data_IF_319349025340
#
_entry.id   IF_319349025340
#
_cell.length_a   1.000
_cell.length_b   1.000
_cell.length_c   1.000
_cell.angle_alpha   90.00
_cell.angle_beta   90.00
_cell.angle_gamma   90.00
#
_symmetry.space_group_name_H-M   'P 1'
#
loop_
_entity.id
_entity.type
_entity.pdbx_description
1 polymer ?
#
# COMPACT_ATOMS: atom_id res chain seq x y z
N UNK A 1 -14.84 -24.07 7.18
CA UNK A 1 -16.06 -23.16 6.57
C UNK A 1 -17.44 -23.78 6.77
N UNK A 2 -18.60 -22.89 6.75
CA UNK A 2 -19.95 -23.84 7.29
C UNK A 2 -20.46 -22.27 5.85
N UNK A 3 -20.96 -22.98 5.01
CA UNK A 3 -21.89 -21.93 3.85
C UNK A 3 -21.46 -21.01 3.39
N UNK A 4 -21.78 -19.71 3.49
CA UNK A 4 -21.00 -18.21 3.21
C UNK A 4 -19.94 -17.80 4.13
N UNK A 5 -19.82 -18.42 4.71
CA UNK A 5 -18.91 -18.09 6.34
C UNK A 5 -17.45 -18.57 6.13
N UNK A 6 -16.40 -18.33 6.00
CA UNK A 6 -14.87 -18.79 6.29
C UNK A 6 -14.57 -18.50 7.32
N UNK A 7 -13.13 -19.30 7.98
CA UNK A 7 -12.83 -18.10 8.80
C UNK A 7 -11.32 -19.35 9.33
N UNK A 8 -10.21 -18.86 9.89
CA UNK A 8 -9.00 -19.59 9.63
C UNK A 8 -8.15 -18.85 10.65
N UNK A 9 -7.41 -20.03 11.22
CA UNK A 9 -6.70 -19.49 12.06
C UNK A 9 -5.02 -20.06 12.12
N UNK A 10 -3.80 -19.39 11.66
CA UNK A 10 -2.62 -20.04 11.51
C UNK A 10 -1.88 -19.38 13.07
N UNK A 11 -1.23 -20.35 13.54
CA UNK A 11 -0.07 -20.08 14.26
C UNK A 11 1.46 -20.46 14.18
N UNK A 12 2.46 -19.22 14.01
CA UNK A 12 3.90 -20.28 13.68
C UNK A 12 4.73 -19.60 14.95
N UNK A 13 5.68 -20.20 15.41
CA UNK A 13 6.88 -20.11 16.75
C UNK A 13 7.98 -20.89 15.90
N UNK A 14 8.95 -19.88 16.18
CA UNK A 14 10.21 -20.03 15.44
C UNK A 14 11.02 -19.58 17.02
N UNK A 15 12.20 -20.49 17.11
CA UNK A 15 12.89 -20.52 18.23
C UNK A 15 14.15 -20.80 17.38
N UNK A 16 15.02 -19.39 17.73
CA UNK A 16 15.90 -19.13 17.22
C UNK A 16 17.13 -19.53 18.03
N UNK A 17 18.34 -20.58 17.76
CA UNK A 17 18.93 -20.89 18.36
C UNK A 17 20.79 -20.00 19.03
N UNK A 18 20.93 -18.71 18.65
CA UNK A 18 20.98 -17.60 19.24
C UNK A 18 20.12 -16.58 20.27
N UNK A 19 20.91 -16.86 21.64
CA UNK A 19 19.94 -16.39 22.55
C UNK A 19 18.56 -16.50 23.01
N UNK A 20 18.20 -18.01 22.51
CA UNK A 20 17.02 -18.29 23.33
C UNK A 20 15.60 -17.00 22.81
N UNK A 21 15.72 -16.86 21.50
CA UNK A 21 15.07 -15.61 21.35
C UNK A 21 13.41 -16.39 21.22
N UNK A 22 12.33 -16.47 21.38
CA UNK A 22 11.31 -16.87 20.86
C UNK A 22 10.57 -15.56 19.78
N UNK A 23 10.24 -16.38 19.16
CA UNK A 23 9.42 -15.44 17.82
C UNK A 23 8.01 -16.17 17.94
N UNK A 24 7.10 -15.65 17.46
CA UNK A 24 5.76 -16.25 16.92
C UNK A 24 5.06 -15.20 16.35
N UNK A 25 4.31 -15.24 15.74
CA UNK A 25 3.23 -15.00 15.03
C UNK A 25 1.99 -15.97 14.60
N UNK A 26 1.01 -14.68 14.93
CA UNK A 26 -0.59 -15.53 15.58
C UNK A 26 -1.43 -14.79 14.72
N UNK A 27 -2.39 -15.50 13.35
CA UNK A 27 -3.27 -14.03 12.61
C UNK A 27 -4.86 -15.26 12.98
N UNK A 28 -5.29 -14.50 12.65
CA UNK A 28 -7.03 -14.88 12.27
C UNK A 28 -7.66 -14.30 11.13
N UNK A 29 -8.31 -14.85 10.34
CA UNK A 29 -9.63 -14.28 9.52
C UNK A 29 -10.57 -14.74 9.27
N UNK A 30 -11.57 -13.88 9.44
CA UNK A 30 -13.05 -14.21 9.01
C UNK A 30 -13.15 -13.57 8.07
N UNK A 31 -14.25 -14.21 7.55
CA UNK A 31 -15.49 -13.47 6.45
C UNK A 31 -16.28 -14.01 6.03
N UNK A 32 -17.73 -13.40 6.15
CA UNK A 32 -19.05 -13.75 5.64
C UNK A 32 -19.57 -12.89 4.89
N UNK A 33 -20.41 -13.67 3.85
CA UNK A 33 -21.20 -13.24 2.69
C UNK A 33 -22.77 -13.11 3.09
N UNK A 34 -23.89 -12.11 3.37
CA UNK A 34 -24.83 -12.37 3.44
C UNK A 34 -25.56 -11.73 2.37
N UNK A 35 -26.60 -12.63 2.20
CA UNK A 35 -27.35 -12.12 1.08
C UNK A 35 -28.52 -11.58 1.63
N UNK A 36 -28.88 -9.94 1.00
CA UNK A 36 -29.94 -8.94 1.50
C UNK A 36 -31.22 -9.05 0.93
N UNK A 37 -30.86 -9.34 -0.63
CA UNK A 37 -32.05 -9.09 -2.17
C UNK A 37 -31.06 -9.90 -3.16
N UNK A 38 -32.16 -10.35 -4.13
CA UNK A 38 -32.24 -10.98 -4.99
C UNK A 38 -30.30 -11.22 -5.55
N UNK A 39 -29.67 -9.85 -5.61
CA UNK A 39 -28.54 -9.86 -6.34
C UNK A 39 -27.41 -8.93 -5.58
N UNK A 40 -28.00 -8.85 -4.02
CA UNK A 40 -27.51 -7.40 -3.34
C UNK A 40 -26.97 -8.72 -2.21
N UNK A 41 -25.50 -8.30 -2.00
CA UNK A 41 -24.98 -8.96 -0.77
C UNK A 41 -24.18 -8.23 0.22
N UNK A 42 -24.19 -8.35 1.06
CA UNK A 42 -23.22 -7.59 1.81
C UNK A 42 -21.74 -8.66 2.54
N UNK A 43 -20.79 -8.17 2.08
CA UNK A 43 -19.66 -8.79 2.12
C UNK A 43 -18.83 -8.45 3.83
N UNK A 44 -18.98 -8.93 4.62
CA UNK A 44 -18.06 -8.54 6.11
C UNK A 44 -16.51 -9.64 5.98
N UNK A 45 -15.40 -8.92 6.33
CA UNK A 45 -14.60 -9.33 6.52
C UNK A 45 -13.64 -9.00 7.86
N UNK A 46 -13.04 -9.83 8.74
CA UNK A 46 -12.04 -9.31 9.91
C UNK A 46 -10.57 -10.31 9.17
N UNK A 47 -9.82 -9.40 9.73
CA UNK A 47 -8.59 -9.92 10.16
C UNK A 47 -7.77 -9.54 10.91
N UNK A 48 -6.49 -9.99 11.76
CA UNK A 48 -6.23 -9.72 12.95
C UNK A 48 -4.69 -10.98 13.45
N UNK A 49 -3.35 -10.13 13.74
CA UNK A 49 -2.55 -11.01 14.06
C UNK A 49 -1.79 -10.32 15.23
N UNK A 50 -1.15 -10.90 15.58
CA UNK A 50 -0.02 -10.56 17.14
C UNK A 50 1.24 -11.13 16.35
N UNK A 51 2.00 -10.67 16.62
CA UNK A 51 3.55 -11.10 16.24
C UNK A 51 4.89 -10.84 17.55
N UNK A 52 5.42 -11.08 17.45
CA UNK A 52 6.58 -10.92 18.37
C UNK A 52 7.90 -11.70 17.41
N UNK A 53 8.14 -10.62 17.09
CA UNK A 53 9.54 -10.70 16.05
C UNK A 53 10.85 -10.47 16.26
N UNK A 54 11.70 -11.29 15.97
CA UNK A 54 13.07 -10.97 16.20
C UNK A 54 13.63 -10.04 14.99
N UNK A 55 14.68 -8.77 15.78
CA UNK A 55 15.13 -8.46 15.17
C UNK A 55 15.83 -8.87 13.95
N UNK A 56 16.44 -8.62 12.44
CA UNK A 56 16.87 -8.33 11.66
C UNK A 56 18.28 -9.04 11.77
N UNK A 57 19.33 -9.85 11.22
CA UNK A 57 20.50 -9.73 11.27
C UNK A 57 21.22 -8.57 10.68
N UNK A 58 20.70 -7.53 10.07
CA UNK A 58 21.02 -6.23 9.12
C UNK A 58 20.96 -5.66 10.31
N UNK A 59 19.89 -5.62 10.66
CA UNK A 59 19.71 -4.52 11.98
C UNK A 59 20.41 -4.52 13.03
N UNK A 60 20.99 -5.61 13.35
CA UNK A 60 21.73 -5.63 14.42
C UNK A 60 23.44 -5.65 13.93
N UNK A 61 23.80 -6.15 13.13
CA UNK A 61 25.11 -6.58 12.82
C UNK A 61 25.15 -5.75 11.13
N UNK A 62 26.17 -4.72 10.47
CA UNK A 62 27.13 -4.44 9.67
C UNK A 62 28.36 -3.91 9.54
N UNK A 63 29.04 -4.58 8.61
CA UNK A 63 30.45 -3.58 8.70
C UNK A 63 30.36 -3.32 7.61
N UNK A 64 30.85 -1.88 6.66
CA UNK A 64 31.24 -1.66 5.34
C UNK A 64 32.43 -0.26 5.96
N UNK A 65 33.04 0.54 4.91
CA UNK A 65 33.85 1.56 5.19
C UNK A 65 33.00 2.72 5.35
N UNK A 66 32.03 3.28 5.65
CA UNK A 66 30.98 4.49 6.21
C UNK A 66 30.30 3.89 7.29
N UNK A 67 29.75 2.97 7.17
CA UNK A 67 28.70 2.68 8.35
C UNK A 67 29.14 1.27 9.04
N UNK A 68 29.18 0.85 10.16
CA UNK A 68 29.74 0.06 11.04
C UNK A 68 28.66 0.59 12.42
N UNK A 69 27.62 -0.91 12.57
CA UNK A 69 27.10 -0.97 14.01
C UNK A 69 26.91 -2.53 14.61
N UNK A 70 27.29 -2.54 15.80
CA UNK A 70 26.58 -3.97 16.55
C UNK A 70 25.82 -3.57 17.69
N UNK A 71 24.32 -3.98 17.53
CA UNK A 71 23.66 -3.71 17.91
C UNK A 71 22.58 -5.15 18.87
N UNK A 72 22.11 -4.81 20.26
CA UNK A 72 21.20 -5.94 20.68
C UNK A 72 19.81 -5.21 20.95
N UNK A 73 19.10 -5.56 20.07
CA UNK A 73 17.79 -5.08 20.17
C UNK A 73 16.30 -6.14 20.61
N UNK A 74 15.74 -6.00 20.94
CA UNK A 74 14.59 -6.35 22.04
C UNK A 74 13.40 -6.90 20.85
N UNK A 75 12.84 -8.11 20.68
CA UNK A 75 11.65 -8.46 20.06
C UNK A 75 10.84 -7.22 19.58
N UNK A 76 10.43 -6.89 18.38
CA UNK A 76 9.87 -5.83 17.82
C UNK A 76 8.29 -6.94 17.91
N UNK A 77 7.22 -6.30 19.18
CA UNK A 77 5.94 -6.98 19.22
C UNK A 77 4.95 -5.95 18.60
N UNK A 78 4.50 -6.61 17.29
CA UNK A 78 3.03 -5.95 16.64
C UNK A 78 1.58 -6.53 16.92
N UNK A 79 0.55 -5.68 16.96
CA UNK A 79 -0.55 -6.28 17.19
C UNK A 79 -1.18 -5.61 16.08
N UNK A 80 -2.31 -5.91 15.37
CA UNK A 80 -3.65 -5.73 13.89
C UNK A 80 -4.48 -6.22 13.95
N UNK A 81 -5.55 -5.28 14.22
CA UNK A 81 -7.46 -5.53 13.55
C UNK A 81 -7.10 -4.81 12.76
N UNK A 82 -8.13 -5.87 11.78
CA UNK A 82 -8.85 -5.10 10.30
C UNK A 82 -10.13 -5.36 10.57
N UNK A 83 -11.24 -4.54 10.14
CA UNK A 83 -11.81 -5.19 9.44
C UNK A 83 -12.71 -4.34 8.26
N UNK A 84 -13.28 -4.80 7.64
CA UNK A 84 -14.19 -4.10 6.53
C UNK A 84 -15.31 -4.44 5.81
N UNK A 85 -16.22 -4.11 5.27
CA UNK A 85 -17.76 -4.09 4.98
C UNK A 85 -17.76 -3.96 3.88
N UNK A 86 -18.36 -5.07 2.69
CA UNK A 86 -18.33 -4.25 1.35
C UNK A 86 -19.67 -4.42 0.80
N UNK A 87 -20.40 -3.57 0.12
CA UNK A 87 -21.48 -4.29 -1.14
C UNK A 87 -21.05 -4.52 -2.18
N UNK A 88 -21.20 -5.06 -3.05
CA UNK A 88 -20.65 -5.07 -4.28
C UNK A 88 -21.97 -5.58 -4.90
N UNK A 89 -22.52 -4.24 -6.25
CA UNK A 89 -23.76 -4.14 -6.50
C UNK A 89 -23.05 -4.06 -8.10
N UNK A 90 -23.80 -4.09 -9.34
CA UNK A 90 -23.74 -4.18 -10.69
C UNK A 90 -23.04 -3.00 -10.92
N UNK A 91 -23.72 -1.68 -10.88
CA UNK A 91 -22.99 -0.33 -11.05
C UNK A 91 -22.52 0.38 -9.89
N UNK A 92 -22.27 -0.07 -8.90
CA UNK A 92 -21.80 0.22 -7.18
C UNK A 92 -21.29 -0.64 -6.60
N UNK A 93 -19.22 -0.75 -6.76
CA UNK A 93 -19.01 -1.28 -5.65
C UNK A 93 -18.61 -0.74 -4.38
N UNK A 94 -19.04 -0.80 -3.06
CA UNK A 94 -19.05 0.12 -2.27
C UNK A 94 -18.36 -0.69 -0.93
N UNK A 95 -17.34 -0.25 -0.36
CA UNK A 95 -16.06 -0.58 0.34
C UNK A 95 -16.01 0.05 1.89
N UNK A 96 -16.40 -0.15 3.14
CA UNK A 96 -15.23 0.41 3.84
C UNK A 96 -14.65 -0.56 4.93
N UNK A 97 -14.05 -0.11 5.17
CA UNK A 97 -12.69 -0.66 6.09
C UNK A 97 -12.06 0.32 7.40
N UNK A 98 -12.05 -0.51 8.50
CA UNK A 98 -11.16 0.50 9.56
C UNK A 98 -10.08 -0.14 10.14
N UNK A 99 -9.03 -0.02 10.60
CA UNK A 99 -8.01 -1.12 11.40
C UNK A 99 -7.06 0.14 12.41
N UNK A 100 -6.31 -0.87 13.49
CA UNK A 100 -5.90 -0.89 14.53
C UNK A 100 -4.74 -1.27 14.28
N UNK A 101 -3.62 -0.88 14.41
CA UNK A 101 -2.07 -1.56 14.44
C UNK A 101 -1.21 -1.00 16.14
N UNK A 102 -0.58 -1.64 17.03
CA UNK A 102 0.44 -1.55 17.85
C UNK A 102 1.24 -1.95 17.76
N UNK A 103 2.41 -1.15 18.01
CA UNK A 103 3.74 -1.93 18.14
C UNK A 103 4.88 -1.27 19.10
N UNK A 104 5.10 -1.77 19.71
CA UNK A 104 6.40 -1.87 20.80
C UNK A 104 7.71 -2.56 20.49
N UNK A 105 8.67 -1.76 20.66
CA UNK A 105 9.86 -2.05 20.71
C UNK A 105 10.11 -1.93 19.10
N UNK A 106 9.92 -0.57 18.31
CA UNK A 106 10.15 -0.44 16.88
C UNK A 106 11.54 -0.25 16.40
N UNK A 107 11.94 -0.77 15.13
CA UNK A 107 13.36 -0.60 14.94
C UNK A 107 13.05 0.31 13.56
N UNK A 108 13.79 1.54 13.57
CA UNK A 108 13.65 2.32 12.60
C UNK A 108 15.32 2.55 12.25
N UNK A 109 15.57 3.62 11.37
CA UNK A 109 16.70 3.71 11.19
C UNK A 109 16.59 5.37 10.97
N UNK A 110 17.13 6.16 12.08
CA UNK A 110 17.45 7.14 12.41
C UNK A 110 17.87 8.18 11.38
N UNK A 111 18.20 9.19 11.87
CA UNK A 111 18.35 10.54 10.94
C UNK A 111 19.59 10.89 10.40
N UNK A 112 20.88 9.92 11.00
CA UNK A 112 21.97 9.48 10.79
C UNK A 112 21.89 8.20 9.56
N UNK A 113 20.91 7.19 9.50
CA UNK A 113 19.97 6.51 8.92
C UNK A 113 21.33 5.21 9.62
N UNK A 114 21.31 5.18 11.14
CA UNK A 114 21.94 4.02 11.86
C UNK A 114 20.58 3.38 12.26
N UNK A 115 20.28 2.17 12.60
CA UNK A 115 19.36 1.20 13.26
C UNK A 115 19.40 1.85 14.71
N UNK A 116 18.15 1.60 15.02
CA UNK A 116 17.42 2.32 16.56
C UNK A 116 16.52 1.56 16.81
N UNK A 117 16.14 1.35 18.09
CA UNK A 117 14.92 1.12 18.72
C UNK A 117 14.32 1.79 19.43
N UNK A 118 13.57 1.92 19.19
CA UNK A 118 11.94 2.65 20.08
C UNK A 118 11.59 1.88 21.21
N UNK A 119 12.44 1.71 22.34
CA UNK A 119 11.80 1.17 23.66
C UNK A 119 11.18 1.85 24.92
N UNK A 120 10.78 2.97 24.28
CA UNK A 120 9.92 3.88 25.46
C UNK A 120 8.35 3.98 24.99
N UNK A 121 8.37 4.59 23.33
CA UNK A 121 6.62 4.46 22.82
C UNK A 121 5.96 3.49 22.45
N UNK A 122 4.85 3.60 23.08
CA UNK A 122 4.10 2.40 22.19
C UNK A 122 2.97 3.14 20.85
N UNK A 123 3.72 2.66 20.13
CA UNK A 123 3.24 3.46 18.85
C UNK A 123 2.15 2.48 18.16
N UNK A 124 0.96 3.37 18.27
CA UNK A 124 -0.77 3.41 17.53
C UNK A 124 -0.61 4.04 16.02
N UNK A 125 -1.24 3.11 15.08
CA UNK A 125 -1.77 3.94 13.62
C UNK A 125 -3.35 3.53 14.01
N UNK A 126 -3.92 4.05 13.57
CA UNK A 126 -5.50 4.18 13.09
C UNK A 126 -5.35 4.24 12.03
N UNK A 127 -6.44 3.28 11.24
CA UNK A 127 -6.41 3.59 9.47
C UNK A 127 -7.75 3.47 9.60
N UNK A 128 -8.62 3.76 8.63
CA UNK A 128 -9.95 4.24 7.66
C UNK A 128 -10.26 3.97 6.44
N UNK A 129 -10.36 2.92 5.33
CA UNK A 129 -10.23 3.00 3.60
C UNK A 129 -11.50 2.88 3.34
N UNK A 130 -11.96 3.80 2.42
CA UNK A 130 -12.67 3.62 1.42
C UNK A 130 -12.71 3.85 0.28
N UNK A 131 -13.82 2.42 -0.39
CA UNK A 131 -13.18 2.41 -2.48
C UNK A 131 -14.60 2.56 -2.37
N UNK A 132 -15.24 3.50 -3.40
CA UNK A 132 -16.39 3.79 -4.15
C UNK A 132 -15.78 3.34 -5.87
N UNK A 133 -16.20 2.01 -6.17
CA UNK A 133 -16.37 2.48 -7.83
C UNK A 133 -17.74 2.00 -8.10
N UNK A 134 -17.78 3.00 -9.26
CA UNK A 134 -18.74 3.69 -10.17
C UNK A 134 -18.83 2.88 -11.14
N UNK A 135 -19.96 2.03 -12.14
CA UNK A 135 -19.63 1.79 -13.39
C UNK A 135 -21.27 2.09 -14.47
N UNK A 136 -21.55 3.38 -14.92
CA UNK A 136 -22.24 3.58 -16.03
C UNK A 136 -21.96 3.60 -16.99
N UNK A 137 -22.38 2.00 -17.79
CA UNK A 137 -23.11 1.78 -19.38
C UNK A 137 -20.98 1.87 -19.70
N UNK A 138 -20.31 2.14 -20.49
CA UNK A 138 -19.14 2.48 -20.80
C UNK A 138 -18.26 3.25 -19.75
N UNK A 139 -18.88 4.33 -19.09
CA UNK A 139 -18.05 4.61 -18.03
C UNK A 139 -17.67 4.12 -16.93
N UNK A 140 -17.07 4.04 -16.19
CA UNK A 140 -15.77 3.53 -15.02
C UNK A 140 -15.44 4.35 -14.06
N UNK A 141 -15.50 4.67 -12.77
CA UNK A 141 -14.84 5.73 -12.28
C UNK A 141 -14.96 4.86 -10.92
N UNK A 142 -12.98 4.65 -10.53
CA UNK A 142 -12.51 3.70 -9.52
C UNK A 142 -12.23 4.78 -8.64
N UNK A 143 -12.33 4.56 -7.11
CA UNK A 143 -11.86 5.52 -6.03
C UNK A 143 -11.63 4.57 -5.17
N UNK A 144 -10.55 4.88 -4.65
CA UNK A 144 -10.10 4.59 -2.99
C UNK A 144 -9.29 5.92 -1.94
N UNK A 145 -9.96 6.35 -1.23
CA UNK A 145 -9.32 6.91 -0.13
C UNK A 145 -8.80 6.18 1.33
N UNK A 146 -7.69 6.16 1.42
CA UNK A 146 -6.92 5.71 2.94
C UNK A 146 -6.71 7.16 3.70
N UNK A 147 -7.11 7.26 4.73
CA UNK A 147 -7.28 7.68 6.34
C UNK A 147 -6.46 6.92 7.22
N UNK A 148 -5.19 8.13 7.45
CA UNK A 148 -4.61 7.01 8.80
C UNK A 148 -3.83 8.47 9.73
N UNK A 149 -3.78 7.80 11.21
CA UNK A 149 -3.06 8.53 12.29
C UNK A 149 -2.17 7.62 12.70
N UNK A 150 -0.99 8.43 13.62
CA UNK A 150 -0.08 7.87 13.70
C UNK A 150 0.02 8.55 15.26
N UNK A 151 0.52 8.02 16.06
CA UNK A 151 0.75 9.32 17.72
C UNK A 151 2.04 9.57 17.64
N UNK A 152 2.95 8.80 16.79
CA UNK A 152 4.53 9.04 17.09
C UNK A 152 4.89 9.58 15.62
N UNK A 153 4.60 10.20 14.64
CA UNK A 153 5.04 10.73 13.85
C UNK A 153 6.36 10.91 13.31
N UNK A 154 7.18 10.79 14.16
CA UNK A 154 8.62 11.77 14.41
C UNK A 154 9.40 10.15 14.43
N UNK A 155 8.64 9.22 14.66
CA UNK A 155 9.50 7.74 14.25
C UNK A 155 8.77 6.79 13.42
N UNK A 156 7.22 6.89 12.95
CA UNK A 156 6.90 6.52 12.09
C UNK A 156 5.88 7.21 11.10
N UNK A 157 6.55 8.40 10.53
CA UNK A 157 6.09 9.42 9.29
C UNK A 157 4.81 8.89 8.35
N UNK A 158 3.67 8.99 8.30
CA UNK A 158 3.12 8.37 7.34
C UNK A 158 2.40 10.09 6.60
N UNK A 159 1.59 9.67 5.19
CA UNK A 159 0.70 10.52 5.12
C UNK A 159 -0.98 10.28 5.60
N UNK A 160 -1.51 11.51 6.28
CA UNK A 160 -2.54 11.33 6.87
C UNK A 160 -3.77 10.95 5.63
N UNK A 161 -3.99 11.32 4.63
CA UNK A 161 -4.75 10.88 3.59
C UNK A 161 -3.98 10.80 2.27
N UNK A 162 -4.41 9.74 2.02
CA UNK A 162 -3.83 9.41 0.71
C UNK A 162 -5.30 8.54 -0.37
N UNK A 163 -5.03 9.04 -1.52
CA UNK A 163 -6.20 9.57 -2.25
C UNK A 163 -5.98 8.52 -3.53
N UNK A 164 -6.81 7.18 -4.50
CA UNK A 164 -6.65 7.15 -5.84
C UNK A 164 -7.56 7.18 -6.71
N UNK A 165 -7.83 7.91 -7.60
CA UNK A 165 -8.99 7.96 -8.47
C UNK A 165 -8.23 7.74 -9.72
N UNK A 166 -9.62 6.49 -10.63
CA UNK A 166 -9.58 6.77 -11.75
C UNK A 166 -10.18 6.59 -12.56
N UNK A 167 -11.18 7.55 -13.39
CA UNK A 167 -12.04 7.75 -14.50
C UNK A 167 -11.47 7.20 -15.68
N UNK A 168 -12.44 6.08 -16.16
CA UNK A 168 -12.02 5.63 -17.91
C UNK A 168 -13.26 5.23 -18.25
N UNK A 169 -13.45 5.12 -19.66
CA UNK A 169 -13.90 4.85 -20.52
C UNK A 169 -13.91 3.39 -21.11
N UNK A 170 -14.32 1.88 -21.06
CA UNK A 170 -14.06 0.53 -21.10
C UNK A 170 -15.18 0.29 -22.31
N UNK A 171 -14.80 -0.08 -23.40
CA UNK A 171 -15.81 -1.03 -24.63
C UNK A 171 -14.70 -1.77 -25.39
N UNK A 172 -16.06 -2.91 -25.52
CA UNK A 172 -15.43 -4.15 -26.09
C UNK A 172 -15.75 -4.10 -27.72
N UNK A 173 -14.87 -3.94 -28.82
CA UNK A 173 -14.95 -4.19 -30.06
C UNK A 173 -15.10 -5.48 -30.94
N UNK A 174 -15.96 -6.02 -31.91
CA UNK A 174 -15.91 -6.59 -32.75
C UNK A 174 -16.21 -8.15 -32.08
N UNK A 175 -16.91 -8.53 -32.69
CA UNK A 175 -17.45 -10.18 -32.47
C UNK A 175 -16.98 -10.59 -31.33
N UNK A 176 -17.40 -11.29 -29.88
CA UNK A 176 -16.48 -12.46 -28.96
C UNK A 176 -15.43 -11.04 -28.42
N UNK A 177 -15.76 -9.90 -28.02
CA UNK A 177 -15.19 -9.20 -27.44
C UNK A 177 -13.44 -9.17 -27.55
N UNK A 178 -13.07 -9.28 -28.99
CA UNK A 178 -11.89 -9.42 -29.84
C UNK A 178 -10.45 -8.53 -29.14
N UNK A 179 -11.31 -7.25 -29.38
CA UNK A 179 -10.16 -5.82 -28.73
C UNK A 179 -11.45 -5.32 -28.04
N UNK A 180 -10.68 -4.93 -27.06
CA UNK A 180 -10.75 -4.16 -25.47
C UNK A 180 -10.40 -2.80 -25.77
N UNK A 181 -10.81 -1.58 -25.53
CA UNK A 181 -10.33 -0.49 -25.68
C UNK A 181 -10.81 0.21 -24.28
N UNK A 182 -9.76 1.01 -23.87
CA UNK A 182 -9.93 1.45 -22.62
C UNK A 182 -9.17 2.88 -22.61
N UNK A 183 -9.55 4.01 -22.45
CA UNK A 183 -8.77 5.55 -22.19
C UNK A 183 -9.59 5.91 -20.76
N UNK A 184 -8.66 6.28 -20.53
CA UNK A 184 -8.37 7.10 -18.71
C UNK A 184 -7.73 7.99 -18.48
N UNK A 185 -7.74 8.62 -17.22
CA UNK A 185 -7.28 8.80 -16.39
C UNK A 185 -7.25 9.03 -15.11
N UNK A 186 -5.59 8.56 -14.47
CA UNK A 186 -5.81 8.17 -13.38
C UNK A 186 -5.15 9.77 -12.38
N UNK A 187 -5.46 9.45 -11.14
CA UNK A 187 -5.14 10.39 -10.43
C UNK A 187 -4.28 10.28 -8.86
N UNK A 188 -2.96 10.05 -8.63
CA UNK A 188 -2.56 9.84 -7.29
C UNK A 188 -2.10 10.80 -6.05
N UNK A 189 -2.86 11.13 -4.91
CA UNK A 189 -2.64 12.46 -3.91
C UNK A 189 -2.24 11.27 -2.78
N UNK A 190 -1.08 12.28 -2.15
CA UNK A 190 -1.22 12.14 -0.81
C UNK A 190 -0.79 13.59 0.11
N UNK A 191 -0.86 13.22 1.31
CA UNK A 191 -0.98 14.54 2.07
C UNK A 191 0.52 14.66 2.47
N UNK A 192 0.87 16.26 2.11
CA UNK A 192 2.67 16.37 2.92
C UNK A 192 2.83 15.48 3.69
N UNK A 193 4.09 14.84 4.36
CA UNK A 193 4.42 14.14 5.38
C UNK A 193 5.91 14.46 5.30
N UNK A 194 6.57 13.91 5.97
CA UNK A 194 8.51 13.77 6.26
C UNK A 194 8.64 12.47 5.80
N UNK A 195 8.63 11.94 4.62
CA UNK A 195 8.33 10.75 4.00
C UNK A 195 10.30 10.23 4.23
N UNK A 196 10.49 8.68 4.83
CA UNK A 196 11.91 8.84 5.20
C UNK A 196 12.70 8.79 3.65
N UNK A 197 13.75 9.36 3.58
CA UNK A 197 14.84 9.20 2.86
C UNK A 197 15.45 8.16 2.38
N UNK A 198 16.45 7.66 1.06
CA UNK A 198 17.12 6.52 1.08
C UNK A 198 18.55 6.49 0.81
N UNK A 199 19.15 6.19 1.63
CA UNK A 199 20.83 5.88 1.97
C UNK A 199 20.94 4.59 0.72
N UNK A 200 21.63 4.94 -0.21
CA UNK A 200 21.98 4.31 -1.25
C UNK A 200 23.10 3.47 -0.49
N UNK A 201 24.26 3.51 0.32
CA UNK A 201 25.39 3.08 0.59
C UNK A 201 24.81 1.62 1.49
N UNK A 202 23.44 1.69 2.15
CA UNK A 202 23.33 0.72 2.96
C UNK A 202 21.77 -0.17 2.64
N UNK A 203 21.11 0.82 1.86
CA UNK A 203 20.37 0.29 1.04
C UNK A 203 18.49 0.68 1.43
N UNK A 204 19.06 1.29 2.90
CA UNK A 204 17.79 1.42 3.58
C UNK A 204 17.40 2.83 3.54
N UNK A 205 15.55 2.99 3.85
CA UNK A 205 15.22 4.30 4.18
C UNK A 205 15.36 4.72 5.73
N UNK A 206 15.32 5.66 6.00
CA UNK A 206 15.85 6.64 6.96
C UNK A 206 15.03 7.69 7.52
N UNK A 207 14.97 8.17 8.78
CA UNK A 207 14.05 9.10 8.43
C UNK A 207 15.07 10.82 8.51
N UNK A 208 14.06 11.50 7.77
CA UNK A 208 14.59 13.42 7.81
C UNK A 208 13.60 14.13 8.19
N UNK A 209 13.76 15.22 8.44
CA UNK A 209 12.64 16.07 8.05
C UNK A 209 12.93 17.64 8.12
N UNK A 210 14.06 17.10 6.96
CA UNK A 210 14.33 18.17 6.01
C UNK A 210 13.60 18.78 4.91
N UNK A 211 12.66 17.70 4.08
CA UNK A 211 12.10 17.54 3.05
C UNK A 211 10.55 16.90 3.37
N UNK A 212 9.56 17.59 2.93
CA UNK A 212 8.33 17.35 2.75
C UNK A 212 7.91 16.89 1.26
N UNK A 213 7.26 15.96 1.33
CA UNK A 213 7.00 15.14 -0.13
C UNK A 213 5.59 14.69 0.68
N UNK A 214 4.87 15.28 -0.87
CA UNK A 214 3.53 14.93 -1.08
C UNK A 214 2.71 15.90 -1.36
N UNK A 215 1.35 16.48 -1.37
CA UNK A 215 0.49 17.72 -2.08
C UNK A 215 0.64 17.85 -3.22
N UNK A 216 0.95 17.18 -3.87
CA UNK A 216 1.05 16.86 -5.11
C UNK A 216 0.09 15.37 -6.23
N UNK A 217 -1.01 16.34 -7.29
CA UNK A 217 -1.73 15.10 -7.56
C UNK A 217 -1.13 14.56 -8.82
N UNK A 218 -0.21 13.61 -8.42
CA UNK A 218 0.32 12.78 -9.65
C UNK A 218 -0.83 11.91 -10.75
N UNK A 219 -1.01 12.75 -11.79
CA UNK A 219 -2.42 12.72 -12.87
C UNK A 219 -1.52 11.65 -14.20
N UNK A 220 -2.11 11.06 -14.62
CA UNK A 220 -1.61 9.92 -15.80
C UNK A 220 -3.00 10.28 -16.67
N UNK A 221 -2.50 10.38 -18.08
CA UNK A 221 -3.47 10.19 -19.15
C UNK A 221 -3.14 9.19 -19.69
N UNK A 222 -3.91 7.81 -20.07
CA UNK A 222 -3.70 6.44 -20.68
C UNK A 222 -4.66 5.71 -21.64
N UNK A 223 -4.15 5.02 -22.56
CA UNK A 223 -4.54 3.88 -23.47
C UNK A 223 -4.62 2.84 -23.21
N UNK A 224 -5.21 2.19 -23.28
CA UNK A 224 -4.97 0.27 -22.71
C UNK A 224 -5.87 -0.33 -24.01
N UNK A 225 -5.07 -1.32 -25.10
CA UNK A 225 -5.68 -2.12 -25.97
C UNK A 225 -5.20 -3.58 -25.55
N UNK A 226 -6.37 -4.19 -25.66
CA UNK A 226 -6.31 -5.52 -25.30
C UNK A 226 -6.88 -6.40 -26.50
N UNK A 227 -6.05 -6.91 -27.40
CA UNK A 227 -6.81 -7.84 -28.56
C UNK A 227 -5.89 -9.25 -28.21
N UNK A 228 -6.80 -10.15 -27.90
CA UNK A 228 -7.25 -11.55 -27.80
C UNK A 228 -5.68 -11.92 -26.58
N UNK A 229 -4.76 -12.36 -27.18
CA UNK A 229 -3.65 -11.92 -25.95
C UNK A 229 -2.55 -11.30 -26.26
N UNK A 230 -2.61 -9.87 -26.93
CA UNK A 230 -1.72 -8.97 -27.17
C UNK A 230 -2.01 -7.85 -26.55
N UNK A 231 -1.49 -7.32 -25.74
CA UNK A 231 -1.60 -5.98 -25.18
C UNK A 231 -1.12 -4.77 -25.60
N UNK A 232 -1.21 -4.01 -25.75
CA UNK A 232 -0.67 -2.65 -25.51
C UNK A 232 -1.16 -1.35 -24.59
N UNK A 233 -0.09 -0.72 -24.28
CA UNK A 233 -0.36 0.62 -23.24
C UNK A 233 0.27 1.68 -23.79
N UNK A 234 -0.42 2.94 -24.09
CA UNK A 234 0.34 4.45 -24.19
C UNK A 234 0.16 4.67 -22.88
N UNK A 235 0.89 5.82 -22.68
CA UNK A 235 0.62 6.81 -21.05
C UNK A 235 1.96 7.72 -20.91
N UNK A 236 0.64 8.81 -21.11
CA UNK A 236 1.27 10.20 -20.83
C UNK A 236 1.70 10.58 -19.35
N UNK A 237 2.67 9.86 -18.44
CA UNK A 237 2.74 9.89 -17.09
C UNK A 237 2.96 11.40 -16.81
N UNK A 238 2.73 11.57 -15.87
CA UNK A 238 2.74 12.88 -15.20
C UNK A 238 2.16 14.31 -15.34
N UNK A 239 0.97 14.32 -15.95
CA UNK A 239 -0.02 15.21 -16.71
C UNK A 239 0.54 16.31 -16.04
N UNK A 240 0.24 16.55 -14.67
CA UNK A 240 0.59 17.31 -13.94
C UNK A 240 1.62 18.69 -13.73
N UNK A 241 2.43 18.20 -14.56
CA UNK A 241 3.90 18.82 -14.59
C UNK A 241 3.49 19.98 -15.58
N UNK A 242 2.21 19.37 -16.02
CA UNK A 242 2.18 20.58 -17.41
C UNK A 242 1.25 22.08 -17.10
N UNK A 243 0.59 21.97 -15.55
CA UNK A 243 0.46 23.02 -14.83
C UNK A 243 0.58 23.31 -13.61
N UNK A 244 1.31 22.67 -13.01
CA UNK A 244 1.73 22.41 -11.90
C UNK A 244 3.83 22.88 -11.72
N UNK A 245 4.36 23.31 -10.92
CA UNK A 245 5.95 23.04 -10.84
C UNK A 245 6.23 21.90 -10.29
N UNK A 246 7.45 21.50 -11.08
CA UNK A 246 7.93 20.31 -11.20
C UNK A 246 8.81 20.15 -10.07
N UNK A 247 8.63 21.09 -8.59
CA UNK A 247 9.67 20.95 -7.69
C UNK A 247 9.53 19.83 -7.06
N UNK A 248 8.45 18.62 -6.83
CA UNK A 248 8.03 17.50 -6.39
C UNK A 248 8.89 15.97 -6.37
N UNK A 249 9.09 15.61 -5.11
CA UNK A 249 10.09 14.49 -4.96
C UNK A 249 8.78 13.20 -4.73
N UNK A 250 9.45 12.32 -5.76
CA UNK A 250 8.66 10.71 -4.86
C UNK A 250 9.14 10.17 -3.70
N UNK A 251 10.54 10.09 -3.18
CA UNK A 251 11.31 9.94 -2.08
C UNK A 251 11.97 11.58 -2.26
N UNK A 252 12.44 12.10 -0.97
CA UNK A 252 13.25 13.18 -0.75
C UNK A 252 14.82 12.82 -1.29
N UNK A 253 15.35 13.91 -2.07
CA UNK A 253 16.12 13.82 -2.98
C UNK A 253 15.88 12.86 -4.52
N UNK A 254 14.92 12.66 -4.76
CA UNK A 254 14.35 11.48 -6.01
C UNK A 254 13.53 13.00 -6.69
N UNK A 255 13.22 13.38 -7.32
CA UNK A 255 12.68 14.37 -8.18
C UNK A 255 11.84 13.54 -8.52
N UNK A 256 10.34 13.80 -8.86
CA UNK A 256 9.43 13.46 -9.91
C UNK A 256 10.21 13.69 -11.24
N UNK A 257 10.12 12.30 -11.95
CA UNK A 257 10.02 12.87 -13.17
C UNK A 257 9.11 13.61 -13.90
N UNK A 258 9.86 13.81 -15.11
CA UNK A 258 8.69 15.00 -15.78
C UNK A 258 7.50 14.76 -16.59
N UNK A 259 7.05 15.43 -17.63
CA UNK A 259 5.63 14.82 -18.21
C UNK A 259 6.94 13.48 -19.30
N UNK A 260 6.37 12.34 -19.43
CA UNK A 260 6.70 11.64 -20.24
C UNK A 260 6.03 10.95 -20.86
N UNK A 261 6.10 9.92 -21.92
CA UNK A 261 5.19 9.22 -22.85
C UNK A 261 5.91 7.45 -22.47
N UNK A 262 4.55 6.61 -22.36
CA UNK A 262 5.27 5.44 -21.94
C UNK A 262 4.86 4.25 -22.87
N UNK A 263 5.17 3.67 -23.79
CA UNK A 263 4.54 2.45 -24.32
C UNK A 263 5.26 1.19 -24.14
N UNK A 264 3.90 0.10 -23.83
CA UNK A 264 4.86 -0.74 -23.54
C UNK A 264 3.86 -2.11 -24.22
N UNK A 265 4.45 -3.31 -24.37
CA UNK A 265 3.47 -4.26 -24.92
C UNK A 265 3.74 -5.82 -24.23
N UNK A 266 2.78 -6.53 -24.22
CA UNK A 266 2.54 -7.80 -23.31
C UNK A 266 1.74 -8.80 -24.57
N UNK A 267 2.46 -9.85 -24.61
CA UNK A 267 2.32 -11.15 -25.47
C UNK A 267 2.39 -12.19 -24.93
N UNK A 268 0.92 -12.94 -24.60
CA UNK A 268 0.75 -14.13 -24.08
C UNK A 268 1.07 -15.06 -25.11
N UNK A 269 1.94 -16.45 -25.06
CA UNK A 269 2.51 -17.43 -25.76
C UNK A 269 1.84 -18.26 -25.29
N UNK A 270 0.51 -18.71 -24.52
CA UNK A 270 -0.43 -19.56 -24.62
C UNK A 270 -1.54 -19.83 -24.84
N UNK A 271 -2.05 -20.82 -26.06
CA UNK A 271 -3.58 -21.08 -26.31
C UNK A 271 -4.65 -21.13 -25.05
#
# INVERSE_FOLDING_TARGET
RKGNTQYGVLGKVLVLGRDNRMAFDVSGDFSTKIKLKDDLHLNISALGHIKNLNPSFYTEHYYSNHFVWENQFNNTWSARGYAEIGIPYKYCNFKIGAGWQGLKNYIYFNKQAMPTQDNEHFIQIINADLQLNLSAWLLHWDNKVSFQYVNEPSILPLPMISAYSNFYFRHSFLKNDILTVQIGVDCRFNTAYYANAYMPATGVFYLQDETLVGNYPLMNAYVNLHLKQFRVYLMCYNLSAAFMEPTHFTVPHYPLNPIMFKFGLSWNFYD
#
